data_IF_418126697044
#
_entry.id   IF_418126697044
#
_cell.length_a   1.000
_cell.length_b   1.000
_cell.length_c   1.000
_cell.angle_alpha   90.00
_cell.angle_beta   90.00
_cell.angle_gamma   90.00
#
_symmetry.space_group_name_H-M   'P 1'
#
loop_
_entity.id
_entity.type
_entity.pdbx_description
1 polymer ?
#
# COMPACT_ATOMS: atom_id res chain seq x y z
N UNK A 1 8.77 7.76 19.90
CA UNK A 1 9.61 7.14 19.20
C UNK A 1 10.30 5.82 19.73
N UNK A 2 10.36 4.58 18.90
CA UNK A 2 10.34 3.69 19.33
C UNK A 2 11.52 3.03 18.08
N UNK A 3 12.51 2.62 18.50
CA UNK A 3 13.81 1.71 17.55
C UNK A 3 13.22 0.63 17.28
N UNK A 4 13.69 0.67 15.50
CA UNK A 4 12.73 -0.88 14.82
C UNK A 4 14.41 -1.58 14.11
N UNK A 5 13.97 -2.98 15.06
CA UNK A 5 15.30 -4.27 13.92
C UNK A 5 14.33 -4.35 12.91
N UNK A 6 15.57 -5.27 12.28
CA UNK A 6 14.64 -5.57 10.61
C UNK A 6 14.11 -6.22 11.13
N UNK A 7 12.48 -6.35 10.03
CA UNK A 7 11.19 -6.69 10.16
C UNK A 7 11.70 -8.13 9.70
N UNK A 8 12.38 -8.50 8.82
CA UNK A 8 12.67 -9.43 8.05
C UNK A 8 13.56 -11.01 8.67
N UNK A 9 14.27 -10.24 9.45
CA UNK A 9 15.59 -10.93 10.17
C UNK A 9 16.34 -11.13 11.71
N UNK A 10 15.52 -9.89 11.92
CA UNK A 10 15.65 -9.40 13.74
C UNK A 10 16.91 -8.78 13.97
N UNK A 11 17.68 -8.73 12.57
CA UNK A 11 18.84 -8.20 12.91
C UNK A 11 18.91 -6.44 13.21
N UNK A 12 19.82 -6.44 14.79
CA UNK A 12 19.56 -5.25 14.67
C UNK A 12 20.87 -4.55 14.24
N UNK A 13 21.41 -5.03 13.75
CA UNK A 13 22.60 -4.37 12.42
C UNK A 13 21.66 -3.67 10.89
N UNK A 14 22.10 -2.62 11.05
CA UNK A 14 21.85 -1.55 9.57
C UNK A 14 22.70 -0.22 9.49
N UNK A 15 23.17 -0.04 8.28
CA UNK A 15 23.48 1.09 7.64
C UNK A 15 22.92 2.03 7.74
N UNK A 16 22.94 3.46 8.00
CA UNK A 16 22.08 4.67 7.70
C UNK A 16 22.27 5.23 5.97
N UNK A 17 21.46 5.18 5.31
CA UNK A 17 21.21 5.43 4.23
C UNK A 17 21.53 6.88 4.11
N UNK A 18 19.76 7.36 4.80
CA UNK A 18 19.75 8.91 4.79
C UNK A 18 19.37 9.07 6.18
N UNK A 19 20.02 10.38 6.71
CA UNK A 19 19.91 11.26 8.03
C UNK A 19 18.21 11.30 7.74
N UNK A 20 17.48 11.71 8.74
CA UNK A 20 16.04 12.33 9.34
C UNK A 20 16.38 13.56 8.62
N UNK A 21 15.37 14.21 7.95
CA UNK A 21 14.92 15.17 7.11
C UNK A 21 13.54 15.88 7.87
N UNK A 22 13.59 15.56 9.20
CA UNK A 22 12.17 16.30 10.50
C UNK A 22 13.04 17.80 10.91
N UNK A 23 12.11 18.56 10.71
CA UNK A 23 12.74 19.92 11.95
C UNK A 23 12.69 19.58 13.24
N UNK A 24 14.22 20.19 13.34
CA UNK A 24 14.60 20.21 15.23
C UNK A 24 13.13 20.92 15.99
N UNK A 25 12.94 19.51 17.17
CA UNK A 25 11.63 19.57 17.90
C UNK A 25 10.16 19.75 17.27
N UNK A 26 10.34 18.59 15.92
CA UNK A 26 9.19 17.92 15.57
C UNK A 26 8.35 17.60 16.72
N UNK A 27 6.99 17.81 16.62
CA UNK A 27 6.17 17.33 17.22
C UNK A 27 4.96 16.35 16.41
N UNK A 28 5.03 15.05 16.87
CA UNK A 28 4.09 14.51 16.09
C UNK A 28 2.87 14.29 16.41
N UNK A 29 2.45 15.55 17.65
CA UNK A 29 1.46 15.75 17.91
C UNK A 29 0.76 17.00 16.70
N UNK A 30 1.99 17.81 15.70
CA UNK A 30 1.65 18.85 15.17
C UNK A 30 1.20 18.17 13.45
N UNK A 31 0.58 19.02 12.99
CA UNK A 31 0.29 18.91 11.34
C UNK A 31 1.39 18.08 10.73
N UNK A 32 1.48 17.26 9.70
CA UNK A 32 2.33 16.71 9.05
C UNK A 32 3.25 17.66 8.05
N UNK A 33 4.50 17.24 8.35
CA UNK A 33 5.53 18.08 7.87
C UNK A 33 5.22 17.94 5.73
N UNK A 34 6.08 18.48 5.11
CA UNK A 34 5.89 18.20 3.53
C UNK A 34 6.31 17.14 3.53
N UNK A 35 5.68 16.31 2.18
CA UNK A 35 5.84 15.08 1.64
C UNK A 35 6.77 14.83 1.47
N UNK A 36 8.29 15.11 1.81
CA UNK A 36 9.58 15.00 1.70
C UNK A 36 10.27 14.66 3.14
N UNK A 37 9.80 14.68 3.94
CA UNK A 37 10.21 14.94 5.68
C UNK A 37 10.17 13.58 5.68
N UNK A 38 11.40 12.79 6.20
CA UNK A 38 11.52 11.15 6.56
C UNK A 38 12.36 11.41 8.08
N UNK A 39 11.99 10.24 8.55
CA UNK A 39 12.84 9.36 9.57
C UNK A 39 14.39 8.93 9.08
N UNK A 40 15.14 8.71 10.31
CA UNK A 40 16.52 8.12 9.55
C UNK A 40 16.03 6.85 8.96
N UNK A 41 16.49 6.42 7.33
CA UNK A 41 16.62 5.34 6.84
C UNK A 41 17.62 4.74 6.93
N UNK A 42 17.17 3.68 7.21
CA UNK A 42 18.47 2.22 7.17
C UNK A 42 18.27 1.44 6.71
N UNK A 43 19.45 0.34 6.22
CA UNK A 43 19.29 -0.73 5.03
C UNK A 43 19.90 -1.78 6.15
N UNK A 44 19.25 -3.04 6.53
CA UNK A 44 19.47 -4.02 6.91
C UNK A 44 20.84 -4.60 5.89
N UNK A 45 22.07 -4.97 6.83
CA UNK A 45 22.98 -5.40 6.47
C UNK A 45 22.42 -6.58 5.97
N UNK A 46 21.84 -7.49 6.96
CA UNK A 46 22.05 -8.97 6.54
C UNK A 46 20.97 -9.63 5.68
N UNK A 47 20.12 -8.69 5.08
CA UNK A 47 18.75 -9.36 4.56
C UNK A 47 18.59 -7.84 3.39
N UNK A 48 19.22 -6.40 3.59
CA UNK A 48 18.96 -5.29 2.42
C UNK A 48 17.39 -4.98 2.27
N UNK A 49 16.87 -5.29 3.75
CA UNK A 49 15.42 -4.60 4.01
C UNK A 49 15.72 -3.17 3.99
N UNK A 50 14.94 -2.10 3.54
CA UNK A 50 15.31 -0.93 3.74
C UNK A 50 13.88 -0.68 4.76
N UNK A 51 14.47 0.68 5.45
CA UNK A 51 13.69 0.76 6.53
C UNK A 51 13.71 1.95 7.54
N UNK A 52 12.65 2.59 7.96
CA UNK A 52 13.12 3.68 9.09
C UNK A 52 13.10 3.09 10.45
N UNK A 53 13.98 4.10 11.09
CA UNK A 53 14.71 3.97 12.42
C UNK A 53 15.11 5.11 13.04
N UNK A 54 14.63 5.67 14.05
CA UNK A 54 13.30 5.59 14.86
C UNK A 54 12.33 6.06 14.36
N UNK A 55 11.13 5.78 14.69
CA UNK A 55 9.63 5.82 14.07
C UNK A 55 8.89 6.06 15.42
N UNK A 56 7.62 6.93 15.12
CA UNK A 56 6.72 7.07 15.70
C UNK A 56 6.43 5.56 16.80
N UNK A 57 5.83 5.68 17.85
CA UNK A 57 4.87 4.39 18.26
C UNK A 57 3.73 4.31 17.85
N UNK A 58 2.98 3.25 18.03
CA UNK A 58 1.75 2.46 17.57
C UNK A 58 0.52 3.22 17.75
N UNK A 59 0.64 3.98 18.88
CA UNK A 59 -0.45 5.34 19.05
C UNK A 59 -0.19 6.45 18.02
N UNK A 60 0.62 7.02 17.84
CA UNK A 60 0.97 8.05 17.25
C UNK A 60 0.61 7.73 15.55
N UNK A 61 1.12 6.26 15.13
CA UNK A 61 0.18 5.89 13.56
C UNK A 61 -1.02 5.81 13.72
N UNK A 62 -1.66 5.23 15.17
CA UNK A 62 -3.17 4.97 14.67
C UNK A 62 -3.33 5.76 14.56
N UNK A 63 -3.20 7.37 15.15
CA UNK A 63 -3.92 8.59 15.14
C UNK A 63 -4.02 9.33 14.05
N UNK A 64 -2.51 9.11 13.80
CA UNK A 64 -2.97 10.15 12.11
C UNK A 64 -3.90 9.34 11.15
N UNK A 65 -4.25 8.39 11.07
CA UNK A 65 -5.46 7.37 10.19
C UNK A 65 -6.55 7.96 10.92
N UNK A 66 -7.15 7.85 11.87
CA UNK A 66 -8.48 7.96 12.95
C UNK A 66 -8.71 9.70 12.44
N UNK A 67 -7.64 10.23 12.86
CA UNK A 67 -7.67 11.73 12.09
C UNK A 67 -7.75 12.36 10.68
N UNK A 68 -7.50 11.94 10.09
CA UNK A 68 -7.41 11.66 8.49
C UNK A 68 -9.06 11.92 7.79
N UNK A 69 -9.31 13.27 7.15
CA UNK A 69 -10.62 13.33 6.72
C UNK A 69 -10.49 13.29 4.96
N UNK A 70 -8.64 12.96 4.57
CA UNK A 70 -8.78 12.80 3.34
C UNK A 70 -8.76 11.52 2.47
N UNK A 71 -9.47 11.24 2.00
CA UNK A 71 -9.19 9.76 1.26
C UNK A 71 -8.20 10.20 0.36
N UNK A 72 -7.44 8.75 -0.32
CA UNK A 72 -6.15 8.70 -1.08
C UNK A 72 -6.60 9.10 -2.89
N UNK A 73 -7.83 9.25 -2.96
CA UNK A 73 -8.41 9.22 -4.31
C UNK A 73 -8.62 10.32 -4.90
N UNK A 74 -7.79 10.99 -5.99
CA UNK A 74 -7.84 12.31 -6.16
C UNK A 74 -8.69 12.75 -7.21
N UNK A 75 -9.45 13.96 -6.58
CA UNK A 75 -11.06 14.05 -7.45
C UNK A 75 -10.86 14.06 -8.94
N UNK A 76 -11.41 13.16 -9.19
CA UNK A 76 -11.20 13.20 -11.07
C UNK A 76 -10.25 12.30 -11.91
N UNK A 77 -10.04 11.32 -11.14
CA UNK A 77 -9.23 10.31 -10.62
C UNK A 77 -9.91 8.81 -10.60
N UNK A 78 -11.28 8.77 -10.12
CA UNK A 78 -11.79 7.59 -9.74
C UNK A 78 -11.79 6.55 -10.34
N UNK A 79 -11.82 6.87 -11.53
CA UNK A 79 -12.17 5.68 -13.10
C UNK A 79 -11.11 5.28 -12.82
N UNK A 80 -9.89 5.92 -13.21
CA UNK A 80 -8.41 5.57 -13.39
C UNK A 80 -8.19 4.72 -12.08
N UNK A 81 -8.33 5.21 -10.54
CA UNK A 81 -7.87 4.01 -9.68
C UNK A 81 -9.00 3.15 -9.87
N UNK A 82 -9.97 2.83 -10.14
CA UNK A 82 -10.66 1.77 -10.26
C UNK A 82 -10.52 0.64 -11.35
N UNK A 83 -9.88 1.13 -12.62
CA UNK A 83 -9.23 0.59 -13.65
C UNK A 83 -7.94 -0.28 -12.85
N UNK A 84 -7.28 0.52 -12.27
CA UNK A 84 -5.93 0.15 -11.24
C UNK A 84 -6.07 -1.16 -10.47
N UNK A 85 -6.72 -0.94 -9.96
CA UNK A 85 -7.59 -2.02 -8.38
C UNK A 85 -7.90 -3.29 -9.15
N UNK A 86 -8.70 -3.20 -10.64
CA UNK A 86 -8.75 -4.01 -11.45
C UNK A 86 -7.66 -4.99 -12.00
N UNK A 87 -6.52 -3.91 -12.26
CA UNK A 87 -5.45 -4.61 -12.88
C UNK A 87 -4.54 -5.20 -11.71
N UNK A 88 -4.40 -4.63 -10.30
CA UNK A 88 -4.15 -5.67 -9.55
C UNK A 88 -4.68 -6.94 -9.06
N UNK A 89 -6.58 -6.31 -8.81
CA UNK A 89 -7.21 -8.18 -8.90
C UNK A 89 -6.76 -9.18 -9.57
N UNK A 90 -6.61 -8.98 -10.99
CA UNK A 90 -6.29 -9.56 -12.10
C UNK A 90 -4.88 -10.41 -11.68
N UNK A 91 -4.50 -9.89 -11.24
CA UNK A 91 -2.67 -10.65 -10.54
C UNK A 91 -3.40 -12.05 -10.03
N UNK A 92 -4.03 -11.77 -8.88
CA UNK A 92 -4.39 -12.96 -7.67
C UNK A 92 -5.93 -13.74 -8.55
N UNK A 93 -6.69 -13.26 -9.24
CA UNK A 93 -7.65 -14.14 -9.99
C UNK A 93 -7.40 -15.30 -10.64
N UNK A 94 -6.24 -15.12 -11.17
CA UNK A 94 -6.11 -16.39 -12.14
C UNK A 94 -5.40 -17.91 -11.09
N UNK A 95 -5.23 -17.81 -9.81
CA UNK A 95 -4.80 -18.79 -9.07
C UNK A 95 -5.92 -18.87 -7.73
N UNK A 96 -6.87 -17.73 -7.99
CA UNK A 96 -8.30 -18.48 -7.44
C UNK A 96 -8.49 -19.80 -7.62
N UNK A 97 -9.19 -20.30 -6.32
CA UNK A 97 -10.36 -21.51 -6.52
C UNK A 97 -11.23 -21.76 -6.53
N UNK A 98 -11.51 -20.55 -5.46
CA UNK A 98 -13.33 -20.30 -4.82
C UNK A 98 -13.15 -18.49 -4.63
N UNK A 99 -14.26 -18.49 -4.86
CA UNK A 99 -14.95 -16.53 -4.89
C UNK A 99 -16.29 -16.74 -4.06
N UNK A 100 -15.71 -17.15 -3.07
CA UNK A 100 -17.23 -16.93 -1.59
C UNK A 100 -16.98 -15.90 -1.01
N UNK A 101 -15.45 -15.91 -0.22
CA UNK A 101 -15.30 -14.53 0.57
C UNK A 101 -14.25 -13.77 0.40
N UNK A 102 -14.07 -12.41 0.53
CA UNK A 102 -12.86 -11.53 0.10
C UNK A 102 -12.96 -10.48 1.16
N UNK A 103 -11.70 -10.57 1.42
CA UNK A 103 -11.40 -9.46 2.54
C UNK A 103 -10.83 -8.33 1.89
N UNK A 104 -10.72 -6.68 2.09
CA UNK A 104 -10.03 -5.90 1.68
C UNK A 104 -9.56 -4.98 3.25
N UNK A 105 -8.20 -5.10 3.47
CA UNK A 105 -7.64 -4.20 4.46
C UNK A 105 -7.00 -3.15 3.91
N UNK A 106 -7.60 -1.90 4.34
CA UNK A 106 -7.17 -0.56 3.76
C UNK A 106 -8.15 -0.74 2.48
N UNK A 107 -9.64 -0.86 2.59
CA UNK A 107 -10.11 -0.61 1.22
C UNK A 107 -10.33 0.83 0.77
N UNK A 108 -10.16 1.71 1.68
CA UNK A 108 -10.69 2.93 0.79
C UNK A 108 -12.00 3.21 0.55
N UNK A 109 -12.26 3.75 -0.95
CA UNK A 109 -13.68 3.58 -1.40
C UNK A 109 -13.71 2.63 -2.02
N UNK A 110 -13.29 1.17 -1.37
CA UNK A 110 -13.53 0.11 -1.83
C UNK A 110 -13.63 -0.41 -3.55
N UNK A 111 -12.73 -0.03 -4.40
CA UNK A 111 -12.66 -0.44 -5.61
C UNK A 111 -12.10 -1.57 -6.17
N UNK A 112 -11.31 -2.16 -4.99
CA UNK A 112 -10.87 -3.56 -5.14
C UNK A 112 -12.09 -4.54 -4.57
N UNK A 113 -13.38 -4.29 -3.91
CA UNK A 113 -13.80 -4.91 -3.51
C UNK A 113 -15.33 -5.24 -4.67
N UNK A 114 -15.49 -3.72 -5.56
CA UNK A 114 -16.17 -4.00 -6.49
C UNK A 114 -15.01 -4.73 -8.12
N UNK A 115 -14.21 -5.04 -7.89
CA UNK A 115 -12.98 -5.75 -8.82
C UNK A 115 -13.67 -7.10 -8.52
N UNK A 116 -13.55 -7.56 -7.38
CA UNK A 116 -13.74 -8.67 -6.88
C UNK A 116 -15.31 -9.39 -7.04
N UNK A 117 -16.45 -8.35 -6.15
CA UNK A 117 -17.61 -8.56 -7.14
C UNK A 117 -17.83 -8.82 -8.55
N UNK A 118 -17.77 -8.37 -8.80
CA UNK A 118 -17.48 -8.32 -10.68
C UNK A 118 -16.72 -9.92 -11.18
N UNK A 119 -16.33 -9.85 -10.67
CA UNK A 119 -15.51 -11.95 -10.66
C UNK A 119 -16.01 -13.01 -9.56
N UNK A 120 -17.62 -12.47 -9.43
CA UNK A 120 -18.16 -13.37 -8.97
C UNK A 120 -17.89 -13.67 -7.08
N UNK A 121 -17.40 -12.80 -6.62
CA UNK A 121 -17.50 -13.13 -5.26
C UNK A 121 -18.62 -12.72 -4.54
N UNK A 122 -19.00 -14.14 -2.79
CA UNK A 122 -20.68 -13.31 -3.07
C UNK A 122 -20.46 -12.52 -1.64
N UNK A 123 -19.52 -12.53 -0.64
CA UNK A 123 -19.41 -12.30 0.25
C UNK A 123 -18.15 -11.08 0.26
N UNK A 124 -18.29 -9.05 0.58
CA UNK A 124 -17.18 -8.67 0.66
C UNK A 124 -16.96 -8.23 1.88
N UNK A 125 -16.02 -8.24 1.94
CA UNK A 125 -15.28 -7.32 3.76
C UNK A 125 -14.57 -6.29 3.65
N UNK A 126 -14.64 -5.22 3.99
CA UNK A 126 -13.70 -4.12 3.93
C UNK A 126 -13.17 -3.55 5.25
N UNK A 127 -12.01 -3.25 5.61
CA UNK A 127 -12.01 -2.40 6.68
C UNK A 127 -10.70 -1.01 6.45
N UNK A 128 -11.73 -0.08 6.64
CA UNK A 128 -11.10 0.99 6.55
C UNK A 128 -11.47 2.10 7.56
N UNK A 129 -10.34 2.79 8.39
CA UNK A 129 -10.28 3.33 9.84
C UNK A 129 -11.08 4.77 9.25
N UNK A 130 -10.47 5.42 8.18
CA UNK A 130 -10.87 6.72 7.25
C UNK A 130 -12.20 7.25 7.32
N UNK A 131 -13.19 7.60 8.15
CA UNK A 131 -14.50 7.92 7.96
C UNK A 131 -14.47 8.14 6.35
N UNK A 132 -14.37 9.49 5.51
CA UNK A 132 -14.57 9.74 4.52
C UNK A 132 -14.76 8.46 3.49
N UNK A 133 -13.14 7.76 3.26
CA UNK A 133 -13.17 6.86 2.38
C UNK A 133 -13.98 6.16 2.62
N UNK A 134 -14.39 5.39 3.74
CA UNK A 134 -15.31 4.27 4.12
C UNK A 134 -17.03 4.70 3.53
N UNK A 135 -17.43 5.77 3.81
CA UNK A 135 -18.63 6.38 3.58
C UNK A 135 -19.10 5.81 2.23
N UNK A 136 -17.84 6.14 1.63
CA UNK A 136 -18.14 5.64 -0.45
C UNK A 136 -17.67 4.19 -0.40
N UNK A 137 -17.05 3.48 0.47
CA UNK A 137 -17.17 1.74 0.49
C UNK A 137 -18.59 1.15 0.48
N UNK A 138 -19.06 1.87 2.12
CA UNK A 138 -20.22 1.59 2.63
C UNK A 138 -21.56 1.62 1.31
N UNK A 139 -21.51 1.92 0.11
CA UNK A 139 -22.46 2.09 -0.68
C UNK A 139 -22.19 1.37 -1.99
N UNK A 140 -21.38 0.06 -1.32
CA UNK A 140 -21.61 -1.03 -2.29
C UNK A 140 -22.48 -1.96 -1.78
N UNK A 141 -23.23 -1.88 -2.55
CA UNK A 141 -24.11 -3.57 -2.08
C UNK A 141 -23.76 -4.76 -1.86
N UNK A 142 -24.04 -5.13 -0.52
CA UNK A 142 -23.65 -6.20 0.21
C UNK A 142 -22.04 -6.46 0.44
N UNK A 143 -21.76 -4.98 0.79
CA UNK A 143 -20.45 -5.30 1.24
C UNK A 143 -20.78 -4.85 2.68
N UNK A 144 -19.59 -5.55 3.19
CA UNK A 144 -19.59 -5.28 5.17
C UNK A 144 -18.27 -4.69 5.49
N UNK A 145 -18.83 -2.96 5.45
CA UNK A 145 -17.64 -2.04 5.86
C UNK A 145 -16.82 -2.13 7.40
N UNK A 146 -15.98 -2.17 8.09
CA UNK A 146 -15.95 -2.06 9.62
C UNK A 146 -14.72 -0.88 9.56
N UNK A 147 -14.79 0.13 10.82
CA UNK A 147 -13.67 1.61 11.54
C UNK A 147 -12.61 0.59 11.93
N UNK A 148 -12.77 -0.39 12.30
CA UNK A 148 -11.76 -1.04 13.08
C UNK A 148 -10.53 -1.12 12.35
N UNK A 149 -9.55 -1.02 12.88
CA UNK A 149 -7.91 -1.79 12.52
C UNK A 149 -8.20 -3.35 12.46
N UNK A 150 -7.28 -4.01 11.60
CA UNK A 150 -7.72 -5.27 11.58
C UNK A 150 -7.25 -6.55 12.83
N UNK A 151 -6.35 -5.88 13.59
CA UNK A 151 -5.81 -6.36 14.49
C UNK A 151 -6.57 -6.07 15.30
N UNK A 152 -7.63 -5.81 15.99
CA UNK A 152 -8.77 -5.52 16.50
C UNK A 152 -10.41 -6.22 16.08
N UNK A 153 -9.83 -7.23 14.75
CA UNK A 153 -11.10 -7.66 14.02
C UNK A 153 -10.87 -9.24 14.79
N UNK A 154 -12.34 -10.34 14.25
CA UNK A 154 -12.10 -11.40 14.88
C UNK A 154 -12.10 -12.15 14.27
N UNK A 155 -12.00 -11.95 12.98
CA UNK A 155 -12.64 -13.02 12.15
C UNK A 155 -12.17 -14.43 12.13
N UNK A 156 -13.00 -15.52 12.04
CA UNK A 156 -13.27 -16.92 11.88
C UNK A 156 -11.77 -17.50 11.09
N UNK A 157 -11.45 -18.53 11.81
CA UNK A 157 -10.32 -19.20 11.03
C UNK A 157 -10.52 -19.67 10.29
N UNK A 158 -9.55 -20.04 8.68
CA UNK A 158 -10.33 -20.13 7.62
C UNK A 158 -11.28 -20.25 6.93
N UNK A 159 -11.83 -18.30 6.78
CA UNK A 159 -12.87 -17.75 6.17
C UNK A 159 -12.65 -17.42 4.88
N UNK A 160 -11.48 -16.75 4.73
CA UNK A 160 -12.05 -16.55 3.48
C UNK A 160 -10.97 -16.82 2.49
N UNK A 161 -11.03 -16.69 1.04
CA UNK A 161 -10.50 -17.43 0.04
C UNK A 161 -9.66 -16.20 -0.42
N UNK A 162 -9.73 -14.77 -0.58
CA UNK A 162 -8.47 -13.99 -0.53
C UNK A 162 -9.17 -13.11 0.26
N UNK A 163 -7.81 -12.22 0.46
CA UNK A 163 -7.40 -10.97 1.45
C UNK A 163 -5.94 -10.20 0.28
N UNK A 164 -7.11 -8.61 0.80
CA UNK A 164 -5.88 -8.21 0.03
C UNK A 164 -5.36 -6.74 1.14
N UNK A 165 -3.80 -6.31 0.10
CA UNK A 165 -3.27 -5.60 1.37
C UNK A 165 -2.87 -4.58 0.26
N UNK A 166 -3.92 -3.54 -0.02
CA UNK A 166 -2.98 -2.34 -1.49
C UNK A 166 -2.94 -0.93 -1.03
N UNK A 167 -1.31 -1.25 -0.53
CA UNK A 167 -0.67 0.10 -0.15
C UNK A 167 -0.83 0.17 1.28
N UNK A 168 -0.54 -0.66 2.38
CA UNK A 168 -1.26 -1.16 3.40
C UNK A 168 0.17 -1.61 4.34
N UNK A 169 0.90 -2.77 3.34
CA UNK A 169 1.80 -3.30 4.23
C UNK A 169 3.34 -2.10 4.84
N UNK A 170 3.63 -1.30 3.87
CA UNK A 170 4.69 -0.80 4.46
C UNK A 170 4.68 0.89 4.92
N UNK A 171 2.91 0.89 5.56
CA UNK A 171 2.41 1.67 6.40
C UNK A 171 1.93 0.75 7.76
N UNK A 172 2.14 -0.59 7.95
CA UNK A 172 2.06 -0.94 9.15
C UNK A 172 2.93 -1.09 10.23
N UNK A 173 2.50 -0.89 11.47
CA UNK A 173 3.63 -1.06 12.23
C UNK A 173 4.29 -2.58 13.04
N UNK A 174 3.70 -3.06 12.50
CA UNK A 174 4.98 -4.34 12.72
C UNK A 174 3.15 -5.59 11.66
N UNK A 175 4.16 -5.23 10.06
CA UNK A 175 3.82 -5.86 9.16
C UNK A 175 3.54 -7.82 9.73
N UNK A 176 4.44 -8.04 10.53
CA UNK A 176 4.11 -10.00 11.06
C UNK A 176 3.23 -10.08 11.55
N UNK A 177 2.53 -9.42 12.22
CA UNK A 177 1.15 -9.26 12.85
C UNK A 177 -0.08 -9.64 12.18
N UNK A 178 0.12 -8.75 11.52
CA UNK A 178 -1.25 -9.04 10.18
C UNK A 178 -0.82 -10.00 9.25
N UNK A 179 0.37 -10.06 8.92
CA UNK A 179 0.03 -11.57 8.21
C UNK A 179 -0.16 -12.80 8.57
N UNK A 180 -0.10 -12.65 9.80
CA UNK A 180 0.04 -14.38 10.72
C UNK A 180 -1.59 -14.46 10.82
N UNK A 181 -1.91 -13.02 11.18
CA UNK A 181 -3.63 -13.04 11.42
C UNK A 181 -4.48 -13.12 10.11
N UNK A 182 -3.83 -12.81 9.20
CA UNK A 182 -4.58 -13.09 7.52
C UNK A 182 -4.13 -14.35 7.03
N UNK A 183 -3.01 -14.95 7.71
CA UNK A 183 -2.86 -16.45 7.54
C UNK A 183 -3.45 -17.49 8.09
N UNK A 184 -4.45 -17.01 9.44
CA UNK A 184 -5.32 -17.33 9.88
C UNK A 184 -6.60 -17.44 9.13
N UNK A 185 -7.03 -16.73 8.78
CA UNK A 185 -8.12 -15.94 8.43
C UNK A 185 -8.64 -16.34 7.14
N UNK A 186 -7.43 -16.79 6.12
CA UNK A 186 -7.60 -17.66 4.89
C UNK A 186 -7.80 -19.01 5.01
N UNK A 187 -8.58 -19.69 4.07
CA UNK A 187 -8.62 -21.25 3.96
C UNK A 187 -7.41 -21.60 3.27
N UNK A 188 -7.28 -22.53 3.91
CA UNK A 188 -6.17 -23.30 3.20
C UNK A 188 -6.28 -23.18 1.44
N UNK A 189 -5.21 -22.69 0.65
CA UNK A 189 -5.07 -22.61 -0.39
C UNK A 189 -5.67 -20.79 -0.80
N UNK A 190 -6.35 -20.52 0.28
CA UNK A 190 -6.71 -19.38 -0.19
C UNK A 190 -5.22 -18.44 -0.22
N UNK A 191 -5.77 -16.98 -0.84
CA UNK A 191 -4.87 -16.09 -1.57
C UNK A 191 -4.76 -15.03 -0.61
N UNK A 192 -2.87 -14.34 -0.09
CA UNK A 192 -3.22 -12.95 -0.23
C UNK A 192 -2.35 -11.91 -1.55
N UNK A 193 -3.46 -11.53 -1.90
CA UNK A 193 -2.49 -9.89 -2.85
C UNK A 193 -2.08 -8.84 -1.73
N UNK A 194 -0.98 -8.59 -1.86
CA UNK A 194 -0.54 -7.20 -1.27
C UNK A 194 0.44 -6.70 -2.48
N UNK A 195 0.32 -4.87 -2.59
CA UNK A 195 0.87 -4.34 -3.11
C UNK A 195 1.61 -3.20 -2.89
N UNK A 196 2.75 -3.25 -2.51
CA UNK A 196 3.39 -1.85 -2.29
C UNK A 196 4.53 -1.13 -3.23
N UNK A 197 5.22 -0.43 -2.92
CA UNK A 197 6.10 0.82 -3.30
C UNK A 197 7.37 0.04 -3.25
N UNK A 198 7.71 0.11 -4.57
CA UNK A 198 9.38 -0.86 -4.85
C UNK A 198 10.59 0.53 -4.76
N UNK A 199 11.01 0.16 -3.49
CA UNK A 199 12.70 1.12 -3.71
C UNK A 199 13.63 1.14 -4.22
N UNK A 200 13.39 -0.14 -4.84
CA UNK A 200 14.41 -0.59 -6.27
C UNK A 200 13.86 -0.49 -7.32
N UNK A 201 12.74 0.68 -7.63
CA UNK A 201 12.08 1.20 -8.94
C UNK A 201 13.34 1.68 -10.01
N UNK A 202 13.18 1.75 -11.00
CA UNK A 202 14.11 2.72 -12.03
C UNK A 202 13.89 4.48 -11.11
N UNK A 203 12.38 4.46 -10.76
CA UNK A 203 12.30 5.83 -10.27
C UNK A 203 13.21 6.17 -9.03
N UNK A 204 12.59 5.36 -8.03
CA UNK A 204 13.48 5.40 -6.86
C UNK A 204 15.00 5.25 -6.45
N UNK A 205 15.82 4.57 -7.65
CA UNK A 205 16.85 4.58 -8.01
C UNK A 205 17.53 5.99 -8.52
N UNK A 206 16.84 6.61 -9.41
CA UNK A 206 17.05 8.31 -9.76
C UNK A 206 16.87 9.12 -8.85
N UNK A 207 16.10 8.85 -8.19
CA UNK A 207 15.57 10.15 -7.12
C UNK A 207 16.19 10.06 -5.87
N UNK A 208 17.11 8.61 -5.71
CA UNK A 208 17.25 8.52 -3.96
C UNK A 208 16.51 8.99 -3.15
N UNK A 209 17.33 9.93 -2.02
CA UNK A 209 16.46 10.33 -1.12
C UNK A 209 15.44 11.39 -1.22
N UNK A 210 15.37 11.69 -2.35
CA UNK A 210 13.81 13.04 -2.92
C UNK A 210 13.01 11.83 -2.99
N UNK A 211 12.80 10.60 -3.33
CA UNK A 211 11.84 9.97 -3.67
C UNK A 211 10.93 9.59 -3.10
N UNK A 212 9.51 9.88 -3.21
CA UNK A 212 8.17 10.42 -2.56
C UNK A 212 7.75 9.51 -1.56
N UNK A 213 8.49 8.37 -1.69
CA UNK A 213 8.12 7.34 -0.61
C UNK A 213 8.77 7.34 0.90
N UNK A 214 9.79 7.81 0.63
CA UNK A 214 10.57 8.51 1.98
C UNK A 214 9.85 9.25 2.35
N UNK A 215 8.67 9.19 4.03
CA UNK A 215 8.20 10.15 4.19
C UNK A 215 7.49 9.49 5.69
N UNK A 216 6.74 10.16 6.20
CA UNK A 216 6.21 9.88 7.53
C UNK A 216 5.91 8.50 7.58
N UNK A 217 4.83 8.54 6.97
CA UNK A 217 3.59 7.44 6.94
C UNK A 217 4.24 5.98 6.43
N UNK A 218 5.62 5.79 5.54
CA UNK A 218 6.30 4.64 5.25
C UNK A 218 7.33 4.48 6.45
N UNK A 219 6.62 2.99 6.98
CA UNK A 219 8.05 2.26 7.96
C UNK A 219 8.98 1.50 7.30
N UNK A 220 8.65 0.80 6.10
CA UNK A 220 9.20 0.10 5.52
C UNK A 220 9.18 -0.07 4.07
N UNK A 221 10.86 -0.07 3.39
CA UNK A 221 10.62 0.13 1.90
C UNK A 221 11.06 -1.61 1.29
N UNK A 222 10.20 -1.64 0.41
CA UNK A 222 10.56 -3.12 -0.26
C UNK A 222 11.09 -3.26 -1.46
N UNK A 223 11.70 -3.82 -1.94
CA UNK A 223 11.82 -4.15 -2.93
C UNK A 223 11.63 -5.83 -3.16
N UNK A 224 11.56 -6.31 -4.54
CA UNK A 224 10.72 -8.14 -5.10
C UNK A 224 11.11 -8.69 -4.02
N UNK A 225 13.16 -9.23 -3.51
CA UNK A 225 13.12 -10.29 -2.70
C UNK A 225 13.29 -10.02 -1.50
N UNK A 226 13.02 -8.86 -0.66
CA UNK A 226 13.03 -8.52 0.47
C UNK A 226 11.28 -8.75 0.84
N UNK A 227 10.21 -8.16 -0.03
CA UNK A 227 8.59 -8.66 0.31
C UNK A 227 8.72 -10.00 -0.23
N UNK A 228 9.13 -10.50 -1.05
CA UNK A 228 9.16 -12.28 -0.78
C UNK A 228 9.50 -13.09 0.26
N UNK A 229 10.25 -12.62 0.73
CA UNK A 229 11.09 -13.07 1.94
C UNK A 229 10.38 -12.80 3.03
N UNK A 230 9.76 -11.70 3.28
CA UNK A 230 8.86 -11.40 4.36
C UNK A 230 7.72 -12.63 4.58
N UNK A 231 6.85 -12.70 3.71
CA UNK A 231 6.06 -13.81 3.18
C UNK A 231 6.52 -15.10 3.38
N UNK A 232 7.50 -15.72 2.71
CA UNK A 232 7.74 -17.00 3.16
C UNK A 232 8.31 -17.11 4.61
N UNK A 233 8.64 -16.18 5.09
CA UNK A 233 8.91 -15.59 6.72
C UNK A 233 7.44 -16.54 7.62
N UNK A 234 6.90 -15.58 7.48
CA UNK A 234 5.40 -15.85 8.00
C UNK A 234 4.43 -17.11 7.39
N UNK A 235 5.27 -18.00 6.59
CA UNK A 235 4.67 -19.64 6.69
C UNK A 235 3.95 -19.17 5.34
N UNK A 236 3.86 -18.39 4.01
CA UNK A 236 3.56 -18.51 2.92
C UNK A 236 3.92 -18.92 1.47
N UNK A 237 3.52 -19.49 0.27
CA UNK A 237 4.15 -19.94 -0.89
C UNK A 237 3.60 -18.98 -1.37
N UNK A 238 5.05 -18.08 -2.19
CA UNK A 238 4.92 -17.22 -2.95
C UNK A 238 4.39 -17.54 -4.21
N UNK A 239 3.50 -17.36 -4.64
CA UNK A 239 3.19 -17.34 -6.05
C UNK A 239 3.93 -16.98 -7.15
N UNK A 240 3.82 -15.59 -7.00
CA UNK A 240 4.17 -14.92 -8.02
C UNK A 240 4.52 -12.97 -7.04
N UNK A 241 6.02 -12.71 -7.52
CA UNK A 241 5.90 -11.51 -7.05
C UNK A 241 6.21 -10.38 -8.43
N UNK A 242 5.92 -9.61 -8.83
CA UNK A 242 5.52 -9.04 -10.45
C UNK A 242 5.69 -7.20 -9.94
N UNK A 243 6.49 -6.33 -11.01
CA UNK A 243 6.12 -4.99 -11.17
C UNK A 243 4.69 -4.86 -11.96
N UNK A 244 4.08 -3.92 -11.13
CA UNK A 244 2.76 -3.62 -11.73
C UNK A 244 2.32 -2.13 -12.15
N UNK A 245 1.02 -2.10 -12.60
CA UNK A 245 0.43 -1.06 -13.71
C UNK A 245 -0.36 -0.17 -12.87
N UNK A 246 -0.40 0.74 -13.37
CA UNK A 246 -1.10 2.18 -12.76
C UNK A 246 -1.77 3.08 -13.82
N UNK A 247 -3.13 3.06 -13.79
CA UNK A 247 -4.00 3.93 -14.30
C UNK A 247 -3.72 5.55 -14.01
N UNK A 248 -3.19 6.07 -14.85
CA UNK A 248 -3.35 7.64 -14.32
C UNK A 248 -4.32 8.93 -15.25
N UNK A 249 -4.73 9.93 -15.53
CA UNK A 249 -5.06 10.54 -16.76
C UNK A 249 -3.62 11.17 -16.91
N UNK A 250 -3.66 11.77 -17.92
CA UNK A 250 -2.10 12.09 -19.05
C UNK A 250 -1.96 13.47 -18.22
N UNK A 251 -3.27 14.46 -17.65
CA UNK A 251 -2.72 15.38 -17.06
C UNK A 251 -2.64 15.34 -15.47
N UNK A 252 -3.36 14.65 -14.93
CA UNK A 252 -2.62 13.94 -13.27
C UNK A 252 -1.31 13.09 -13.43
N UNK A 253 -0.52 12.83 -14.30
CA UNK A 253 0.75 12.29 -14.58
C UNK A 253 1.47 13.58 -14.68
N UNK A 254 1.40 14.59 -15.48
CA UNK A 254 2.27 15.45 -15.73
C UNK A 254 2.07 16.64 -14.47
N UNK A 255 0.89 16.61 -14.38
CA UNK A 255 1.03 17.49 -12.39
C UNK A 255 2.05 16.47 -11.35
N UNK A 256 1.68 15.28 -11.35
CA UNK A 256 2.48 14.53 -10.30
C UNK A 256 3.88 14.15 -10.87
N UNK A 257 4.50 14.42 -12.18
CA UNK A 257 5.93 14.15 -12.60
C UNK A 257 7.06 15.05 -11.63
N UNK A 258 7.57 13.79 -11.04
CA UNK A 258 8.58 14.02 -9.85
C UNK A 258 9.59 14.54 -10.94
N UNK A 259 10.64 15.38 -9.94
CA UNK A 259 12.00 16.23 -10.64
C UNK A 259 11.82 17.23 -11.37
N UNK A 260 10.43 17.54 -11.87
CA UNK A 260 9.83 19.19 -12.68
C UNK A 260 9.39 20.00 -11.87
N UNK A 261 10.38 21.27 -12.04
CA UNK A 261 9.60 22.37 -11.25
C UNK A 261 8.12 23.12 -11.40
N UNK A 262 7.28 22.78 -10.68
CA UNK A 262 6.04 23.49 -10.57
C UNK A 262 5.79 24.18 -11.83
N UNK A 263 6.24 25.11 -12.37
CA UNK A 263 5.94 26.04 -13.27
C UNK A 263 5.70 25.13 -14.70
N UNK A 264 6.82 24.14 -14.62
CA UNK A 264 6.95 22.98 -15.87
C UNK A 264 5.74 22.57 -16.18
N UNK A 265 5.52 21.71 -14.89
CA UNK A 265 4.20 20.62 -14.69
C UNK A 265 2.73 21.41 -14.82
N UNK A 266 3.13 22.80 -14.68
CA UNK A 266 1.65 23.66 -14.94
C UNK A 266 1.19 23.84 -16.03
N UNK A 267 2.69 24.28 -16.92
CA UNK A 267 2.23 24.43 -18.31
C UNK A 267 2.27 23.34 -19.01
N UNK A 268 3.12 22.18 -19.08
CA UNK A 268 2.52 21.11 -19.62
C UNK A 268 0.75 20.36 -19.27
N UNK A 269 0.39 20.50 -18.30
CA UNK A 269 -1.17 20.31 -17.57
C UNK A 269 -1.90 21.56 -18.66
N UNK A 270 -1.28 22.87 -18.73
CA UNK A 270 -2.41 23.84 -19.64
C UNK A 270 -1.79 23.48 -20.99
N UNK A 271 -1.04 23.00 -21.62
CA UNK A 271 -0.95 22.43 -22.91
C UNK A 271 -1.90 21.44 -23.80
N UNK A 272 -2.09 20.23 -22.31
CA UNK A 272 -2.83 18.75 -22.40
C UNK A 272 -3.98 19.34 -22.41
N UNK A 273 -4.76 20.56 -21.95
CA UNK A 273 -6.25 20.65 -21.48
C UNK A 273 -6.76 21.65 -22.98
N UNK A 274 -5.29 22.39 -23.13
CA UNK A 274 -5.50 22.95 -24.72
C UNK A 274 -5.95 22.26 -26.18
N UNK A 275 -5.00 21.09 -25.65
CA UNK A 275 -5.25 20.13 -26.94
C UNK A 275 -6.34 18.84 -26.40
N UNK A 276 -7.30 19.16 -25.18
CA UNK A 276 -8.27 17.85 -24.90
C UNK A 276 -7.47 16.36 -24.75
N UNK A 277 -6.57 16.37 -24.27
CA UNK A 277 -6.24 15.26 -24.21
C UNK A 277 -5.58 15.02 -22.45
N UNK A 278 -5.79 15.57 -21.97
CA UNK A 278 -5.63 16.03 -20.63
C UNK A 278 -6.22 14.42 -19.60
N UNK A 279 -7.45 14.13 -19.49
CA UNK A 279 -7.83 12.98 -19.28
C UNK A 279 -7.92 11.83 -20.34
N UNK A 280 -6.89 11.95 -21.26
CA UNK A 280 -6.94 10.59 -21.99
C UNK A 280 -5.88 9.50 -20.60
N UNK A 281 -6.67 8.24 -20.37
CA UNK A 281 -5.58 7.28 -19.27
C UNK A 281 -4.73 6.72 -20.26
N UNK A 282 -3.98 6.66 -19.45
CA UNK A 282 -2.31 5.90 -19.29
C UNK A 282 -1.97 5.17 -18.68
N UNK A 283 -1.89 3.80 -18.96
CA UNK A 283 -1.40 2.69 -18.13
C UNK A 283 0.22 2.27 -18.34
N UNK A 284 0.99 2.52 -16.94
CA UNK A 284 2.09 2.60 -16.65
C UNK A 284 2.82 2.07 -15.59
N UNK A 285 4.15 1.93 -15.53
CA UNK A 285 4.73 1.00 -14.10
C UNK A 285 5.30 2.50 -13.28
N UNK A 286 4.95 2.57 -12.31
CA UNK A 286 5.31 4.16 -11.67
C UNK A 286 6.48 3.72 -10.56
N UNK A 287 6.22 1.85 -10.37
CA UNK A 287 7.51 1.51 -9.28
C UNK A 287 7.13 0.93 -8.20
N UNK A 288 5.86 0.51 -8.51
CA UNK A 288 4.99 -0.52 -7.24
C UNK A 288 5.28 -1.95 -7.74
N UNK A 289 5.29 -3.10 -6.37
CA UNK A 289 5.27 -4.31 -6.94
C UNK A 289 4.41 -4.93 -6.05
N UNK A 290 3.54 -5.47 -6.80
CA UNK A 290 2.88 -6.93 -6.44
C UNK A 290 2.78 -8.40 -5.73
N UNK A 291 2.87 -8.96 -4.82
CA UNK A 291 2.58 -10.42 -4.44
C UNK A 291 1.63 -10.97 -4.13
N UNK A 292 1.59 -12.02 -5.08
CA UNK A 292 0.33 -12.91 -4.62
C UNK A 292 1.13 -14.33 -3.99
N UNK A 293 0.31 -14.52 -2.68
CA UNK A 293 0.64 -15.35 -2.00
C UNK A 293 -0.20 -16.26 -1.50
N UNK A 294 0.18 -17.77 -1.27
CA UNK A 294 -0.99 -18.70 -0.76
C UNK A 294 -0.72 -18.88 0.88
N UNK A 295 -1.88 -19.34 1.06
CA UNK A 295 -1.46 -20.35 2.06
C UNK A 295 -1.49 -21.73 1.78
N UNK A 296 -0.30 -22.05 2.37
CA UNK A 296 -0.50 -23.95 2.34
C UNK A 296 -1.26 -24.21 2.55
N UNK A 297 -2.01 -25.69 2.47
CA UNK A 297 -2.93 -26.73 2.72
C UNK A 297 -2.83 -26.83 4.05
N UNK A 298 -1.26 -27.08 4.32
CA UNK A 298 -0.80 -27.66 5.85
C UNK A 298 0.03 -26.70 6.28
#
# INVERSE_FOLDING_TARGET
MREVVCLICDSPSGTVLYGPTLPAGFDEAAPPPPYSAHYQINRCTNCGLTYSSPVMDELGVSSLYRDSSETNVCPGEEDNVRRTMTLYYRLAAPHLCHRERVLDIGCDMGFMLQAAKSDGFKELHGIEPVPAARTLAETIEGAIITSKFFEETDYPANYFDLITLIHVLDHLYDPRVVLRQTRKNLRPEGLVLAVVHNVRSFLGLLMGERFPIFNLYHHYFFNKRTLAELFRRQGYEVVKVVATRNCYSLGFFAQRFPGLPNAIRQAAVRGLQGLRVANIPITIRVGNIGIVARRPAR
#
